data_IF_662661487620
#
_entry.id   IF_662661487620
#
_cell.length_a   1.000
_cell.length_b   1.000
_cell.length_c   1.000
_cell.angle_alpha   90.00
_cell.angle_beta   90.00
_cell.angle_gamma   90.00
#
_symmetry.space_group_name_H-M   'P 1'
#
loop_
_entity.id
_entity.type
_entity.pdbx_description
1 polymer ?
#
# COMPACT_ATOMS: atom_id res chain seq x y z
N UNK A 1 -32.94 -4.51 20.86
CA UNK A 1 -31.57 -3.76 20.04
C UNK A 1 -30.82 -5.00 19.99
N UNK A 2 -30.68 -4.91 17.97
CA UNK A 2 -29.88 -5.85 17.46
C UNK A 2 -28.66 -6.27 18.31
N UNK A 3 -27.95 -7.08 18.53
CA UNK A 3 -26.87 -7.51 18.98
C UNK A 3 -26.19 -7.42 18.08
N UNK A 4 -24.67 -6.25 18.15
CA UNK A 4 -23.49 -6.28 16.98
C UNK A 4 -22.89 -7.94 17.25
N UNK A 5 -22.61 -7.82 15.48
CA UNK A 5 -21.39 -8.81 16.26
C UNK A 5 -20.14 -8.50 16.24
N UNK A 6 -19.06 -9.42 17.19
CA UNK A 6 -18.15 -9.71 17.87
C UNK A 6 -16.84 -9.39 16.44
N UNK A 7 -15.84 -8.79 16.78
CA UNK A 7 -14.74 -8.55 16.29
C UNK A 7 -14.11 -10.06 15.66
N UNK A 8 -14.55 -11.07 16.70
CA UNK A 8 -14.09 -12.45 16.22
C UNK A 8 -15.21 -13.15 14.95
N UNK A 9 -16.42 -12.73 15.39
CA UNK A 9 -17.63 -13.56 14.37
C UNK A 9 -17.44 -12.67 13.09
N UNK A 10 -17.12 -11.60 12.87
CA UNK A 10 -16.67 -10.68 11.90
C UNK A 10 -15.51 -11.38 10.99
N UNK A 11 -14.59 -11.36 11.66
CA UNK A 11 -13.51 -11.84 11.09
C UNK A 11 -13.68 -13.33 10.58
N UNK A 12 -13.54 -14.50 11.30
CA UNK A 12 -15.02 -16.00 11.07
C UNK A 12 -15.36 -15.61 10.12
N UNK A 13 -16.00 -14.59 9.86
CA UNK A 13 -16.72 -14.61 8.47
C UNK A 13 -16.33 -14.42 7.14
N UNK A 14 -15.63 -13.22 7.69
CA UNK A 14 -14.82 -12.45 5.90
C UNK A 14 -13.93 -13.86 6.05
N UNK A 15 -13.39 -14.13 6.55
CA UNK A 15 -12.59 -15.49 6.19
C UNK A 15 -12.90 -16.43 5.26
N UNK A 16 -14.20 -17.11 5.40
CA UNK A 16 -14.68 -17.82 4.33
C UNK A 16 -15.16 -17.45 3.49
N UNK A 17 -15.06 -15.69 2.79
CA UNK A 17 -15.13 -15.10 1.95
C UNK A 17 -14.11 -15.74 1.03
N UNK A 18 -13.91 -15.87 -0.84
CA UNK A 18 -13.72 -15.53 -1.93
C UNK A 18 -12.12 -15.01 -1.64
N UNK A 19 -10.86 -14.97 -1.69
CA UNK A 19 -10.20 -14.81 -1.84
C UNK A 19 -10.13 -13.25 -2.21
N UNK A 20 -10.94 -13.04 -3.41
CA UNK A 20 -10.99 -11.07 -4.16
C UNK A 20 -11.77 -10.24 -3.22
N UNK A 21 -13.06 -11.08 -2.73
CA UNK A 21 -13.98 -10.22 -1.96
C UNK A 21 -13.36 -9.98 -0.23
N UNK A 22 -12.51 -11.40 0.36
CA UNK A 22 -11.68 -10.87 1.22
C UNK A 22 -10.37 -9.80 0.89
N UNK A 23 -10.27 -9.69 -0.24
CA UNK A 23 -9.25 -8.33 -0.66
C UNK A 23 -10.50 -7.18 -0.57
N UNK A 24 -11.31 -6.96 -1.51
CA UNK A 24 -12.36 -5.91 -1.56
C UNK A 24 -12.58 -5.75 0.05
N UNK A 25 -13.22 -6.46 0.99
CA UNK A 25 -13.24 -6.35 2.29
C UNK A 25 -12.16 -5.48 3.02
N UNK A 26 -11.01 -5.95 2.85
CA UNK A 26 -10.07 -5.17 3.57
C UNK A 26 -9.33 -3.97 3.19
N UNK A 27 -10.08 -3.89 1.69
CA UNK A 27 -9.38 -2.20 1.67
C UNK A 27 -10.68 -1.26 2.21
N UNK A 28 -11.93 -1.61 1.56
CA UNK A 28 -13.36 -0.70 2.12
C UNK A 28 -13.13 -0.33 3.82
N UNK A 29 -12.62 -1.56 4.54
CA UNK A 29 -12.23 -1.50 6.21
C UNK A 29 -11.19 0.08 6.24
N UNK A 30 -10.06 -0.72 5.43
CA UNK A 30 -8.74 0.38 5.73
C UNK A 30 -9.53 1.87 5.02
N UNK A 31 -10.11 2.32 4.40
CA UNK A 31 -10.54 3.58 3.44
C UNK A 31 -11.70 3.84 4.84
N UNK A 32 -12.46 3.40 5.75
CA UNK A 32 -13.01 3.05 6.58
C UNK A 32 -13.17 4.28 7.86
N UNK A 33 -11.30 3.97 8.46
CA UNK A 33 -10.45 4.31 9.30
C UNK A 33 -10.64 5.81 9.13
N UNK A 34 -10.75 6.62 7.81
CA UNK A 34 -10.88 7.87 8.27
C UNK A 34 -9.98 8.91 8.65
N UNK A 35 -8.43 7.99 8.69
CA UNK A 35 -7.60 9.29 8.71
C UNK A 35 -6.45 8.94 7.36
N UNK A 36 -6.96 9.84 6.72
CA UNK A 36 -5.10 9.99 5.70
C UNK A 36 -4.10 9.92 6.66
N UNK A 37 -2.63 9.58 6.11
CA UNK A 37 -1.31 9.58 6.91
C UNK A 37 -1.31 11.01 7.89
N UNK A 38 -1.06 10.51 8.78
CA UNK A 38 -0.83 12.55 9.74
C UNK A 38 -0.11 13.36 8.86
N UNK A 39 -0.96 14.57 8.83
CA UNK A 39 -0.53 15.80 8.01
C UNK A 39 1.01 16.29 7.88
N UNK A 40 2.37 15.53 9.15
CA UNK A 40 3.02 15.57 9.60
C UNK A 40 4.00 14.48 8.32
N UNK A 41 3.50 13.06 8.19
CA UNK A 41 3.40 12.73 7.31
C UNK A 41 3.47 12.48 5.76
N UNK A 42 2.53 13.34 5.56
CA UNK A 42 2.00 13.80 3.87
C UNK A 42 2.83 14.56 3.75
N UNK A 43 3.89 15.63 4.65
CA UNK A 43 4.31 16.82 4.62
C UNK A 43 6.07 15.90 4.40
N UNK A 44 6.32 15.19 4.55
CA UNK A 44 7.48 15.06 4.93
C UNK A 44 8.06 13.96 3.88
N UNK A 45 6.53 13.21 3.40
CA UNK A 45 6.79 12.69 1.56
C UNK A 45 6.88 13.76 0.57
N UNK A 46 6.16 14.86 1.18
CA UNK A 46 5.95 16.41 -0.28
C UNK A 46 7.45 16.61 -0.05
N UNK A 47 8.28 16.48 0.84
CA UNK A 47 9.65 17.15 1.03
C UNK A 47 10.38 16.27 0.43
N UNK A 48 10.48 15.02 0.61
CA UNK A 48 11.23 14.33 0.10
C UNK A 48 11.10 13.76 -1.39
N UNK A 49 9.56 13.64 -1.98
CA UNK A 49 9.46 14.11 -3.52
C UNK A 49 10.41 15.32 -4.09
N UNK A 50 10.28 16.43 -3.24
CA UNK A 50 10.68 17.72 -4.03
C UNK A 50 12.28 17.16 -4.01
N UNK A 51 12.82 17.17 -3.00
CA UNK A 51 14.63 16.75 -2.73
C UNK A 51 14.90 15.60 -3.85
N UNK A 52 14.12 15.19 -3.88
CA UNK A 52 14.52 13.89 -4.83
C UNK A 52 14.63 14.25 -6.49
N UNK A 53 13.37 14.86 -6.79
CA UNK A 53 13.18 15.57 -7.89
C UNK A 53 14.77 16.91 -7.99
N UNK A 54 15.05 17.06 -7.23
CA UNK A 54 16.06 17.94 -7.35
C UNK A 54 17.47 17.88 -7.37
N UNK A 55 17.63 16.61 -6.65
CA UNK A 55 19.29 15.52 -7.04
C UNK A 55 19.10 15.62 -8.72
N UNK A 56 17.94 14.81 -8.84
CA UNK A 56 17.72 14.26 -10.45
C UNK A 56 18.14 15.50 -11.47
N UNK A 57 17.50 16.59 -10.98
CA UNK A 57 17.68 17.88 -12.29
C UNK A 57 19.69 18.36 -11.90
N UNK A 58 20.20 18.44 -10.60
CA UNK A 58 21.10 18.53 -10.42
C UNK A 58 22.22 17.39 -10.15
N UNK A 59 21.67 16.67 -10.95
CA UNK A 59 22.20 15.67 -11.37
C UNK A 59 23.28 14.71 -10.36
N UNK A 60 23.09 15.16 -8.79
CA UNK A 60 23.61 14.70 -7.76
C UNK A 60 23.35 13.25 -6.89
N UNK A 61 22.53 12.60 -8.16
CA UNK A 61 22.14 11.41 -7.44
C UNK A 61 22.63 10.59 -8.98
N UNK A 62 23.30 9.17 -8.60
CA UNK A 62 23.21 8.25 -9.66
C UNK A 62 21.98 7.74 -9.51
N UNK A 63 21.50 7.70 -11.31
CA UNK A 63 20.13 7.26 -11.69
C UNK A 63 20.67 5.52 -12.41
N UNK A 64 19.62 4.81 -11.96
CA UNK A 64 19.65 3.14 -12.44
C UNK A 64 18.11 3.55 -13.74
N UNK A 65 18.67 2.60 -14.63
CA UNK A 65 18.08 2.73 -15.52
C UNK A 65 16.54 2.06 -15.40
N UNK A 66 15.08 2.88 -15.73
CA UNK A 66 13.96 2.06 -15.07
C UNK A 66 13.72 0.86 -15.60
N UNK A 67 14.01 0.00 -16.98
CA UNK A 67 13.74 -1.06 -17.54
C UNK A 67 14.21 -2.11 -16.85
N UNK A 68 15.25 -1.97 -15.67
CA UNK A 68 16.20 -3.07 -15.00
C UNK A 68 15.06 -2.44 -13.71
N UNK A 69 14.75 -1.18 -13.36
CA UNK A 69 13.77 -1.30 -12.02
C UNK A 69 12.23 -2.18 -12.40
N UNK A 70 12.02 -1.67 -13.60
CA UNK A 70 10.63 -2.70 -13.84
C UNK A 70 10.53 -3.88 -13.78
N UNK A 71 11.96 -4.68 -14.77
CA UNK A 71 11.73 -5.84 -14.74
C UNK A 71 12.43 -6.72 -13.55
N UNK A 72 13.10 -5.92 -12.09
CA UNK A 72 13.19 -6.41 -10.86
C UNK A 72 11.98 -6.31 -10.04
N UNK A 73 11.26 -5.51 -9.91
CA UNK A 73 9.60 -5.14 -9.73
C UNK A 73 8.89 -6.23 -10.23
N UNK A 74 8.50 -6.46 -11.34
CA UNK A 74 7.57 -7.29 -12.19
C UNK A 74 8.37 -9.37 -11.42
N UNK A 75 9.93 -9.60 -11.16
CA UNK A 75 9.84 -10.63 -10.83
C UNK A 75 9.65 -10.90 -9.24
N UNK A 76 9.69 -9.49 -8.50
CA UNK A 76 9.27 -10.07 -6.57
C UNK A 76 8.10 -9.87 -6.84
N UNK A 77 7.31 -9.57 -7.40
CA UNK A 77 5.73 -9.71 -7.30
C UNK A 77 5.49 -10.49 -7.72
N UNK A 78 5.65 -11.78 -8.63
CA UNK A 78 5.96 -13.05 -9.19
C UNK A 78 6.46 -14.13 -8.13
N UNK A 79 7.72 -13.50 -7.26
CA UNK A 79 8.10 -14.63 -6.31
C UNK A 79 7.20 -14.06 -4.95
N UNK A 80 6.40 -13.01 -4.74
CA UNK A 80 5.32 -13.16 -4.00
C UNK A 80 4.21 -13.79 -3.85
N UNK A 81 4.01 -14.19 -5.39
CA UNK A 81 2.40 -14.44 -5.81
C UNK A 81 2.94 -16.16 -5.30
N UNK A 82 4.53 -16.80 -5.76
CA UNK A 82 4.61 -18.11 -5.68
C UNK A 82 4.56 -18.57 -4.51
N UNK A 83 4.59 -17.50 -3.43
CA UNK A 83 4.65 -18.04 -1.72
C UNK A 83 2.96 -17.84 -1.42
#
# INVERSE_FOLDING_TARGET
MRKMATRDELLAQALRLAPEDRARLAHELLDSLGDGPPEDVEQAWGDEISRRAQEVLDGTVELVDFDDVLKKMKERMEQRRRR
#
